data_IF_019028886543
#
_entry.id   IF_019028886543
#
_cell.length_a   1.000
_cell.length_b   1.000
_cell.length_c   1.000
_cell.angle_alpha   90.00
_cell.angle_beta   90.00
_cell.angle_gamma   90.00
#
_symmetry.space_group_name_H-M   'P 1'
#
loop_
_entity.id
_entity.type
_entity.pdbx_description
1 polymer ?
#
# COMPACT_ATOMS: atom_id res chain seq x y z
N UNK A 1 1.24 -31.38 -11.74
CA UNK A 1 1.05 -29.90 -11.64
C UNK A 1 1.75 -29.50 -10.85
N UNK A 2 2.70 -29.81 -10.46
CA UNK A 2 3.85 -28.98 -8.67
C UNK A 2 4.20 -27.62 -9.39
N UNK A 3 4.57 -27.16 -10.59
CA UNK A 3 4.73 -25.60 -10.72
C UNK A 3 3.62 -24.79 -10.57
N UNK A 4 2.95 -24.95 -11.08
CA UNK A 4 1.58 -23.69 -10.80
C UNK A 4 0.88 -23.60 -9.34
N UNK A 5 1.27 -24.91 -8.95
CA UNK A 5 0.70 -24.07 -7.09
C UNK A 5 1.92 -23.98 -6.63
N UNK A 6 3.00 -24.11 -6.94
CA UNK A 6 4.20 -22.73 -6.29
C UNK A 6 4.18 -22.02 -6.60
N UNK A 7 3.72 -21.79 -7.88
CA UNK A 7 3.60 -20.11 -8.49
C UNK A 7 2.73 -19.33 -7.70
N UNK A 8 1.29 -19.95 -7.59
CA UNK A 8 0.71 -19.49 -7.13
C UNK A 8 0.40 -18.77 -5.56
N UNK A 9 1.11 -19.84 -4.85
CA UNK A 9 1.80 -19.99 -3.44
C UNK A 9 2.79 -19.09 -3.00
N UNK A 10 3.83 -18.88 -3.67
CA UNK A 10 4.89 -17.88 -3.84
C UNK A 10 4.21 -16.79 -4.34
N UNK A 11 3.53 -16.39 -5.49
CA UNK A 11 3.06 -14.86 -5.83
C UNK A 11 2.36 -14.27 -4.80
N UNK A 12 1.25 -15.13 -4.18
CA UNK A 12 0.39 -14.54 -3.39
C UNK A 12 0.88 -14.26 -2.13
N UNK A 13 2.06 -14.77 -1.63
CA UNK A 13 3.22 -14.59 -0.39
C UNK A 13 3.85 -13.04 -1.17
N UNK A 14 4.68 -13.10 -2.28
CA UNK A 14 4.92 -11.91 -2.67
C UNK A 14 3.88 -10.70 -2.97
N UNK A 15 2.58 -10.68 -2.91
CA UNK A 15 1.99 -9.70 -3.08
C UNK A 15 1.29 -9.41 -1.16
N UNK A 16 0.99 -10.63 -0.66
CA UNK A 16 0.63 -10.09 0.62
C UNK A 16 1.93 -9.41 1.33
N UNK A 17 3.37 -9.51 1.10
CA UNK A 17 4.56 -8.72 1.75
C UNK A 17 3.96 -7.49 1.03
N UNK A 18 3.86 -7.39 0.08
CA UNK A 18 4.11 -6.16 -0.60
C UNK A 18 2.93 -5.03 -0.01
N UNK A 19 1.52 -5.32 0.57
CA UNK A 19 0.56 -4.66 1.24
C UNK A 19 1.10 -4.44 2.32
N UNK A 20 1.36 -5.38 3.25
CA UNK A 20 1.92 -5.04 4.33
C UNK A 20 3.24 -4.27 4.34
N UNK A 21 3.89 -4.53 3.55
CA UNK A 21 4.91 -3.52 3.33
C UNK A 21 4.83 -1.72 3.13
N UNK A 22 3.86 -1.26 2.38
CA UNK A 22 2.77 -0.76 2.02
C UNK A 22 2.27 0.12 3.39
N UNK A 23 1.15 -1.07 3.56
CA UNK A 23 0.93 -0.70 4.80
C UNK A 23 1.40 -0.10 6.38
N UNK A 24 2.86 -0.77 6.15
CA UNK A 24 3.53 0.16 7.29
C UNK A 24 4.50 1.03 7.03
N UNK A 25 4.70 1.09 5.77
CA UNK A 25 5.27 2.67 5.09
C UNK A 25 4.12 3.40 5.28
N UNK A 26 2.69 3.46 5.22
CA UNK A 26 2.08 4.68 5.06
C UNK A 26 1.79 5.09 6.53
N UNK A 27 1.44 3.77 7.65
CA UNK A 27 1.20 4.63 9.07
C UNK A 27 2.77 5.20 9.52
N UNK A 28 4.11 4.58 9.25
CA UNK A 28 5.10 5.42 9.32
C UNK A 28 5.48 6.51 8.62
N UNK A 29 4.61 7.09 7.68
CA UNK A 29 4.31 8.28 7.07
C UNK A 29 3.38 9.19 8.05
N UNK A 30 2.41 8.86 8.76
CA UNK A 30 1.83 9.17 9.27
C UNK A 30 -0.14 9.33 8.84
N UNK A 31 0.16 8.38 8.55
CA UNK A 31 -1.90 7.78 7.71
C UNK A 31 -2.06 7.46 9.14
N UNK A 32 -3.67 8.06 9.02
CA UNK A 32 -4.30 7.44 10.10
C UNK A 32 -4.94 5.77 9.95
N UNK A 33 -5.29 5.05 10.96
CA UNK A 33 -6.04 3.96 10.33
C UNK A 33 -7.17 3.85 9.07
N UNK A 34 -8.19 4.90 9.39
CA UNK A 34 -8.89 5.20 8.17
C UNK A 34 -8.96 5.45 7.04
N UNK A 35 -7.37 6.52 6.71
CA UNK A 35 -6.43 6.82 5.67
C UNK A 35 -5.95 5.63 5.23
N UNK A 36 -5.39 5.07 5.85
CA UNK A 36 -3.96 3.86 5.02
C UNK A 36 -4.23 2.45 4.40
N UNK A 37 -5.56 2.47 4.30
CA UNK A 37 -6.03 1.54 3.38
C UNK A 37 -6.20 2.34 1.78
N UNK A 38 -6.53 3.32 1.87
CA UNK A 38 -6.53 4.51 0.39
C UNK A 38 -5.18 4.95 -0.07
N UNK A 39 -4.32 4.78 1.12
CA UNK A 39 -3.14 5.36 0.88
C UNK A 39 -2.12 4.76 0.18
N UNK A 40 -2.35 2.81 0.66
CA UNK A 40 -1.63 1.45 0.08
C UNK A 40 -2.48 1.73 -0.94
N UNK A 41 -3.70 1.63 -0.96
CA UNK A 41 -4.63 1.51 -2.43
C UNK A 41 -3.67 2.56 -3.58
N UNK A 42 -3.30 3.38 -3.12
CA UNK A 42 -3.13 4.79 -4.08
C UNK A 42 -1.35 4.21 -4.56
N UNK A 43 -0.24 3.85 -3.54
CA UNK A 43 1.22 3.18 -3.70
C UNK A 43 1.09 2.36 -4.53
N UNK A 44 0.17 1.18 -4.39
CA UNK A 44 0.37 -0.13 -4.71
C UNK A 44 0.08 0.42 -5.82
N UNK A 45 -1.46 0.85 -6.98
CA UNK A 45 -1.70 1.43 -8.16
C UNK A 45 -0.41 1.65 -8.92
N UNK A 46 -0.20 3.03 -8.24
CA UNK A 46 1.49 3.77 -8.51
C UNK A 46 2.77 3.25 -8.53
N UNK A 47 2.42 1.90 -8.10
CA UNK A 47 3.96 1.22 -8.33
C UNK A 47 4.94 1.95 -7.29
N UNK A 48 4.77 3.34 -6.53
CA UNK A 48 5.45 4.01 -6.23
C UNK A 48 5.31 4.00 -4.50
N UNK A 49 5.41 2.88 -3.95
CA UNK A 49 5.75 2.53 -2.55
C UNK A 49 7.08 3.14 -2.34
N UNK A 50 7.02 4.34 -2.04
CA UNK A 50 7.54 5.41 -0.90
C UNK A 50 7.20 6.10 -0.12
N UNK A 51 8.21 6.45 1.08
CA UNK A 51 8.04 7.31 1.98
C UNK A 51 7.80 8.64 1.60
N UNK A 52 8.10 9.70 0.58
CA UNK A 52 7.30 10.75 0.37
C UNK A 52 6.62 10.96 -0.81
N UNK A 53 6.25 9.66 -1.38
CA UNK A 53 5.28 9.43 -2.05
C UNK A 53 3.94 8.89 -1.02
N UNK A 54 4.21 8.24 -0.01
CA UNK A 54 2.92 8.00 1.00
C UNK A 54 2.99 9.63 1.52
N UNK A 55 3.58 10.44 2.50
CA UNK A 55 3.44 11.51 2.69
C UNK A 55 2.19 12.74 1.60
N UNK A 56 2.77 12.84 0.60
CA UNK A 56 1.89 13.46 -0.55
C UNK A 56 0.61 12.72 -0.73
N UNK A 57 0.44 11.37 -1.12
CA UNK A 57 -1.03 10.83 -0.42
C UNK A 57 -1.87 10.96 0.54
N UNK A 58 -1.35 10.94 1.38
CA UNK A 58 -1.79 11.49 2.74
C UNK A 58 -2.52 13.03 2.90
N UNK A 59 -1.33 13.51 2.15
CA UNK A 59 -2.17 14.86 2.19
C UNK A 59 -3.00 15.70 1.14
N UNK A 60 -2.94 14.87 -0.16
CA UNK A 60 -4.02 15.05 -1.08
C UNK A 60 -5.43 14.07 -0.02
N UNK A 61 -5.18 13.33 0.61
CA UNK A 61 -6.23 12.39 0.91
C UNK A 61 -7.13 13.23 1.70
N UNK A 62 -6.31 13.98 2.54
CA UNK A 62 -7.08 15.18 3.94
C UNK A 62 -7.36 16.40 2.77
N UNK A 63 -6.37 17.00 2.27
CA UNK A 63 -6.71 18.42 1.51
C UNK A 63 -8.12 18.21 0.43
N UNK A 64 -8.09 16.62 0.08
CA UNK A 64 -9.61 16.52 -0.58
C UNK A 64 -11.06 15.62 0.04
N UNK A 65 -10.66 16.04 1.55
CA UNK A 65 -12.33 15.60 2.53
C UNK A 65 -12.61 17.06 2.76
N UNK A 66 -14.27 16.86 2.55
CA UNK A 66 -15.07 18.16 2.92
C UNK A 66 -14.69 18.92 3.97
N UNK A 67 -14.70 20.10 4.10
CA UNK A 67 -14.59 20.93 5.44
C UNK A 67 -16.11 20.72 5.76
#
# INVERSE_FOLDING_TARGET
NFAALRALATEGIQRGHMELHARNLASSAGARPDEVDRVVARLVQEHAIRFDRAKEVIEELRASGPR
#
